data_IF_007512247952
#
_entry.id   IF_007512247952
#
_cell.length_a   1.000
_cell.length_b   1.000
_cell.length_c   1.000
_cell.angle_alpha   90.00
_cell.angle_beta   90.00
_cell.angle_gamma   90.00
#
_symmetry.space_group_name_H-M   'P 1'
#
loop_
_entity.id
_entity.type
_entity.pdbx_description
1 polymer ?
#
# COMPACT_ATOMS: atom_id res chain seq x y z
N UNK A 1 0.40 -14.19 11.13
CA UNK A 1 -0.32 -13.31 11.01
C UNK A 1 0.66 -12.08 10.94
N UNK A 2 -0.44 -10.94 10.41
CA UNK A 2 0.04 -9.59 10.44
C UNK A 2 -0.72 -8.94 11.43
N UNK A 3 -0.13 -8.15 11.87
CA UNK A 3 -0.82 -7.21 12.67
C UNK A 3 -0.93 -5.74 11.75
N UNK A 4 -1.91 -5.36 12.19
CA UNK A 4 -2.12 -4.22 11.68
C UNK A 4 -2.58 -3.05 12.07
N UNK A 5 -1.66 -2.14 11.70
CA UNK A 5 -1.38 -0.23 12.34
C UNK A 5 -1.94 0.84 11.49
N UNK A 6 -2.78 1.98 12.46
CA UNK A 6 -2.69 3.20 11.67
C UNK A 6 -1.85 3.82 12.42
N UNK A 7 -1.14 4.75 11.98
CA UNK A 7 -0.22 5.71 12.55
C UNK A 7 0.80 4.49 13.45
N UNK A 8 0.74 5.43 14.70
CA UNK A 8 1.16 3.84 16.04
C UNK A 8 0.51 3.41 16.61
N UNK A 9 -0.77 3.43 16.28
CA UNK A 9 -1.99 2.37 17.09
C UNK A 9 -1.88 1.13 16.38
N UNK A 10 -1.84 0.05 17.09
CA UNK A 10 -2.40 -0.98 16.49
C UNK A 10 -4.37 -1.47 16.65
N UNK A 11 -4.05 -1.42 15.24
CA UNK A 11 -6.01 -1.29 15.22
C UNK A 11 -6.66 -2.44 14.73
N UNK A 12 -5.94 -3.64 14.92
CA UNK A 12 -6.12 -5.27 14.59
C UNK A 12 -5.13 -6.29 14.30
N UNK A 13 -5.67 -7.80 14.09
CA UNK A 13 -4.82 -8.48 13.28
C UNK A 13 -5.33 -9.34 12.23
N UNK A 14 -4.95 -9.34 10.85
CA UNK A 14 -5.03 -9.96 10.31
C UNK A 14 -4.49 -11.19 10.01
N UNK A 15 -4.98 -12.22 9.78
CA UNK A 15 -4.28 -14.19 9.47
C UNK A 15 -5.47 -14.47 9.22
N UNK A 16 -4.40 -15.22 8.67
CA UNK A 16 -4.42 -16.60 7.66
C UNK A 16 -4.38 -18.23 8.56
N UNK A 17 -5.67 -18.56 8.20
CA UNK A 17 -5.26 -19.88 8.44
C UNK A 17 -4.20 -21.31 7.48
N UNK A 18 -4.52 -21.96 8.37
CA UNK A 18 -3.91 -23.81 7.29
C UNK A 18 -4.07 -23.69 5.76
N UNK A 19 -5.78 -23.92 6.09
CA UNK A 19 -6.52 -23.85 4.75
C UNK A 19 -6.50 -22.58 3.87
N UNK A 20 -5.81 -21.72 3.89
CA UNK A 20 -6.13 -20.09 3.65
C UNK A 20 -6.89 -19.63 3.62
N UNK A 21 -7.74 -19.54 4.31
CA UNK A 21 -8.88 -19.17 5.11
C UNK A 21 -8.33 -17.54 5.51
N UNK A 22 -8.82 -16.68 5.25
CA UNK A 22 -8.33 -15.22 6.17
C UNK A 22 -9.33 -14.69 6.71
N UNK A 23 -8.82 -14.56 7.87
CA UNK A 23 -9.62 -13.23 9.09
C UNK A 23 -9.26 -11.81 9.61
N UNK A 24 -9.97 -10.88 10.02
CA UNK A 24 -9.54 -9.88 10.68
C UNK A 24 -10.21 -9.53 11.94
N UNK A 25 -9.75 -9.35 13.59
CA UNK A 25 -10.16 -9.32 14.02
C UNK A 25 -9.56 -7.76 14.59
N UNK A 26 -10.09 -6.73 15.16
CA UNK A 26 -9.89 -5.42 15.86
C UNK A 26 -9.50 -5.93 17.19
N UNK A 27 -8.33 -4.97 16.91
CA UNK A 27 -7.65 -4.83 18.98
C UNK A 27 -8.22 -4.01 19.70
N UNK A 28 -8.36 -4.70 20.88
CA UNK A 28 -9.17 -4.41 22.09
C UNK A 28 -9.09 -2.69 22.81
N UNK A 29 -7.77 -2.86 22.41
CA UNK A 29 -7.56 -1.64 22.61
C UNK A 29 -7.89 -0.67 21.65
N UNK A 30 -8.05 -0.54 20.53
CA UNK A 30 -8.30 0.42 19.51
C UNK A 30 -9.90 0.39 19.74
N UNK A 31 -10.78 -0.75 19.91
CA UNK A 31 -11.99 -0.61 20.14
C UNK A 31 -12.31 -0.21 21.16
N UNK A 32 -11.72 0.63 22.18
CA UNK A 32 -11.56 1.24 23.44
C UNK A 32 -11.33 2.73 23.44
N UNK A 33 -10.51 2.82 22.30
CA UNK A 33 -9.75 4.12 22.20
C UNK A 33 -11.38 5.32 21.52
N UNK A 34 -10.95 6.26 21.70
CA UNK A 34 -11.77 7.40 21.12
C UNK A 34 -11.47 8.40 19.91
N UNK A 35 -10.39 7.50 19.69
CA UNK A 35 -9.91 7.43 18.48
C UNK A 35 -10.43 6.55 17.03
N UNK A 36 -10.84 5.64 18.04
CA UNK A 36 -11.38 4.63 17.03
C UNK A 36 -12.21 4.52 16.22
N UNK A 37 -11.99 4.47 14.67
CA UNK A 37 -12.57 4.07 13.60
C UNK A 37 -12.48 3.06 12.54
N UNK A 38 -13.55 2.18 12.18
CA UNK A 38 -13.76 1.25 11.34
C UNK A 38 -12.59 1.04 9.85
N UNK A 39 -12.17 0.66 9.68
CA UNK A 39 -11.13 0.22 8.72
C UNK A 39 -11.70 0.17 7.07
N UNK A 40 -13.42 -0.57 7.03
CA UNK A 40 -13.81 -0.78 6.12
C UNK A 40 -15.37 -0.20 7.11
N UNK A 41 -16.13 0.33 5.84
CA UNK A 41 -17.46 0.34 6.43
C UNK A 41 -17.72 -1.08 6.00
N UNK A 42 -17.62 -2.23 5.53
CA UNK A 42 -17.79 -3.65 5.36
C UNK A 42 -17.41 -4.65 6.66
N UNK A 43 -16.82 -3.64 7.71
CA UNK A 43 -15.90 -4.54 8.29
C UNK A 43 -16.59 -3.35 9.92
N UNK A 44 -17.46 -2.99 9.94
CA UNK A 44 -17.72 -2.12 11.10
C UNK A 44 -16.89 -2.53 12.36
N UNK A 45 -16.48 -1.35 13.74
CA UNK A 45 -16.05 -1.50 14.83
C UNK A 45 -16.98 -2.74 15.78
N UNK A 46 -16.29 -3.80 16.04
CA UNK A 46 -16.21 -5.11 16.47
C UNK A 46 -15.56 -5.80 17.52
N UNK A 47 -15.91 -6.78 18.39
CA UNK A 47 -15.19 -7.42 19.10
C UNK A 47 -15.15 -8.96 18.40
N UNK A 48 -16.04 -8.86 16.88
CA UNK A 48 -16.45 -10.27 16.16
C UNK A 48 -15.01 -10.26 15.46
N UNK A 49 -15.00 -11.87 14.68
CA UNK A 49 -13.73 -11.56 14.08
C UNK A 49 -14.67 -11.86 12.44
N UNK A 50 -14.17 -10.83 11.76
CA UNK A 50 -14.15 -10.78 10.31
C UNK A 50 -13.59 -11.58 9.33
N UNK A 51 -14.48 -12.12 8.52
CA UNK A 51 -13.91 -13.42 7.62
C UNK A 51 -14.66 -13.46 6.53
N UNK A 52 -14.40 -14.61 5.40
CA UNK A 52 -15.05 -14.61 4.41
C UNK A 52 -14.92 -13.49 3.50
N UNK A 53 -15.76 -13.54 2.46
CA UNK A 53 -15.47 -12.75 0.72
C UNK A 53 -15.53 -11.14 1.59
N UNK A 54 -16.63 -10.44 2.36
CA UNK A 54 -16.44 -9.39 2.46
C UNK A 54 -14.87 -9.12 3.36
N UNK A 55 -14.29 -9.72 4.46
CA UNK A 55 -13.26 -9.19 4.58
C UNK A 55 -12.02 -9.52 3.40
N UNK A 56 -12.20 -10.25 3.28
CA UNK A 56 -10.85 -10.88 1.66
C UNK A 56 -11.24 -9.99 0.71
N UNK A 57 -12.20 -9.36 0.17
CA UNK A 57 -12.21 -8.33 -1.19
C UNK A 57 -12.13 -7.03 -0.33
N UNK A 58 -11.54 -6.85 0.94
CA UNK A 58 -11.01 -5.55 1.07
C UNK A 58 -9.69 -5.24 1.34
N UNK A 59 -9.27 -6.95 1.52
CA UNK A 59 -7.62 -6.84 1.81
C UNK A 59 -7.21 -7.00 0.17
N UNK A 60 -7.73 -7.43 -0.71
CA UNK A 60 -7.53 -7.42 -2.14
C UNK A 60 -7.61 -6.28 -2.56
N UNK A 61 -8.57 -5.27 -2.78
CA UNK A 61 -8.50 -4.25 -3.02
C UNK A 61 -8.04 -3.20 -2.60
N UNK A 62 -6.45 -3.69 -1.56
CA UNK A 62 -5.39 -3.01 -1.43
C UNK A 62 -4.27 -3.12 -2.37
N UNK A 63 -4.31 -4.19 -2.75
CA UNK A 63 -3.28 -4.44 -3.79
C UNK A 63 -3.77 -4.21 -5.18
N UNK A 64 -2.84 -3.98 -6.09
CA UNK A 64 -3.05 -3.85 -7.78
C UNK A 64 -3.94 -4.83 -8.13
N UNK A 65 -5.10 -4.73 -9.03
CA UNK A 65 -5.62 -5.00 -9.57
C UNK A 65 -4.94 -6.09 -10.76
N UNK A 66 -4.13 -5.69 -11.47
CA UNK A 66 -3.27 -6.47 -12.51
C UNK A 66 -2.40 -7.75 -12.35
N UNK A 67 -2.76 -8.97 -12.13
CA UNK A 67 -2.21 -10.07 -11.82
C UNK A 67 -0.54 -10.47 -11.82
N UNK A 68 -0.20 -9.72 -13.20
CA UNK A 68 1.04 -10.23 -13.80
C UNK A 68 1.96 -9.06 -12.89
N UNK A 69 1.15 -7.46 -12.70
CA UNK A 69 1.69 -7.01 -11.67
C UNK A 69 2.21 -7.64 -9.95
N UNK A 70 1.26 -8.27 -9.71
CA UNK A 70 1.35 -8.92 -8.25
C UNK A 70 2.42 -9.82 -8.42
N UNK A 71 2.37 -10.98 -9.57
CA UNK A 71 3.93 -11.80 -9.90
C UNK A 71 4.90 -10.95 -9.71
N UNK A 72 4.82 -9.97 -10.41
CA UNK A 72 6.23 -9.45 -10.32
C UNK A 72 6.38 -8.75 -8.99
N UNK A 73 5.75 -8.33 -8.09
CA UNK A 73 5.89 -7.72 -6.80
C UNK A 73 6.39 -8.92 -5.91
N UNK A 74 5.74 -10.12 -6.07
CA UNK A 74 6.07 -11.29 -5.05
C UNK A 74 7.45 -11.77 -5.78
N UNK A 75 7.88 -12.04 -6.80
CA UNK A 75 9.23 -12.26 -7.54
C UNK A 75 10.19 -11.26 -7.03
N UNK A 76 10.13 -10.11 -6.93
CA UNK A 76 10.87 -8.96 -6.37
C UNK A 76 11.19 -9.24 -4.76
N UNK A 77 10.17 -9.17 -4.00
CA UNK A 77 10.22 -8.97 -2.94
C UNK A 77 10.38 -10.09 -2.16
N UNK A 78 10.47 -11.55 -2.84
CA UNK A 78 10.96 -12.45 -2.39
C UNK A 78 9.56 -13.09 -1.67
N UNK A 79 8.46 -12.49 -1.89
CA UNK A 79 6.89 -13.25 -1.15
C UNK A 79 6.85 -14.88 -1.49
N UNK A 80 5.99 -15.73 -0.83
CA UNK A 80 5.69 -16.78 -0.69
C UNK A 80 4.70 -16.81 -2.00
N UNK A 81 3.73 -16.06 -2.13
CA UNK A 81 2.89 -16.30 -3.26
C UNK A 81 2.93 -14.53 -3.87
N UNK A 82 1.83 -14.46 -4.96
CA UNK A 82 1.32 -13.57 -5.28
C UNK A 82 -0.21 -13.21 -4.70
N UNK A 83 -0.45 -14.06 -3.79
CA UNK A 83 -1.91 -14.07 -3.03
C UNK A 83 -1.35 -12.90 -2.03
N UNK A 84 -2.99 -12.71 -1.19
CA UNK A 84 -3.27 -11.15 -0.81
C UNK A 84 -2.25 -10.75 0.60
N UNK A 85 -2.26 -12.05 1.48
CA UNK A 85 -1.35 -12.09 2.85
C UNK A 85 -0.08 -12.14 2.74
N UNK A 86 0.65 -12.98 1.33
CA UNK A 86 2.03 -12.94 1.01
C UNK A 86 2.78 -11.28 0.70
N UNK A 87 1.86 -11.08 -0.16
CA UNK A 87 1.77 -9.55 -0.52
C UNK A 87 1.81 -8.62 0.30
N UNK A 88 0.82 -8.60 1.16
CA UNK A 88 1.05 -7.59 2.31
C UNK A 88 1.57 -7.76 3.57
N UNK A 89 2.06 -9.13 3.75
CA UNK A 89 3.18 -9.31 4.28
C UNK A 89 4.78 -8.72 3.99
N UNK A 90 4.94 -8.59 2.69
CA UNK A 90 5.54 -8.39 2.36
C UNK A 90 5.79 -6.80 2.14
N UNK A 91 5.65 -6.08 1.50
CA UNK A 91 5.00 -4.84 1.29
C UNK A 91 4.14 -3.95 2.13
N UNK A 92 3.58 -4.58 2.62
CA UNK A 92 2.38 -3.69 3.45
C UNK A 92 2.94 -3.10 4.57
N UNK A 93 4.28 -3.14 4.84
CA UNK A 93 5.26 -2.14 5.91
C UNK A 93 5.45 -0.61 5.33
N UNK A 94 5.10 -0.61 4.33
CA UNK A 94 5.56 0.92 3.27
C UNK A 94 4.08 1.64 3.34
N UNK A 95 3.15 1.60 4.22
CA UNK A 95 1.82 2.05 3.98
C UNK A 95 0.82 1.54 2.91
N UNK A 96 -0.30 0.66 2.87
CA UNK A 96 -1.17 0.96 1.66
C UNK A 96 -2.56 1.63 2.25
N UNK A 97 -2.79 2.78 1.67
CA UNK A 97 -3.54 3.82 2.38
C UNK A 97 -3.26 4.43 3.10
N UNK A 98 -3.72 4.05 4.67
CA UNK A 98 -2.96 4.58 6.00
C UNK A 98 -3.05 3.42 7.09
N UNK A 99 -2.80 1.79 5.98
CA UNK A 99 -3.09 0.49 6.83
C UNK A 99 -1.37 0.20 6.81
N UNK A 100 -0.50 -0.06 8.04
CA UNK A 100 0.68 -1.05 8.02
C UNK A 100 0.19 -2.12 8.13
N UNK A 101 0.99 -3.46 7.76
CA UNK A 101 0.69 -4.80 8.31
C UNK A 101 2.07 -5.04 8.28
N UNK A 102 2.49 -5.44 9.25
CA UNK A 102 3.77 -5.88 10.33
C UNK A 102 3.37 -7.78 10.78
N UNK A 103 4.73 -8.69 10.19
CA UNK A 103 4.54 -10.01 10.21
C UNK A 103 4.44 -9.70 12.44
N UNK A 104 3.52 -10.81 12.70
CA UNK A 104 3.47 -11.00 14.34
C UNK A 104 4.86 -10.73 14.79
N UNK A 105 5.23 -10.28 16.29
CA UNK A 105 6.79 -10.27 16.84
C UNK A 105 8.06 -9.66 16.05
N UNK A 106 7.55 -8.90 14.84
CA UNK A 106 8.51 -7.63 14.25
C UNK A 106 8.17 -6.62 14.88
N UNK A 107 9.16 -5.44 14.90
CA UNK A 107 8.90 -4.21 15.35
C UNK A 107 8.28 -3.37 13.95
N UNK A 108 6.85 -3.06 14.59
CA UNK A 108 6.30 -2.16 13.58
C UNK A 108 7.19 -1.07 13.42
N UNK A 109 8.45 -0.77 13.65
CA UNK A 109 9.24 0.55 13.47
C UNK A 109 8.60 1.73 14.06
N UNK A 110 9.21 2.90 14.18
CA UNK A 110 8.44 4.62 14.36
C UNK A 110 7.80 5.10 13.06
N UNK A 111 6.65 5.36 13.28
CA UNK A 111 5.82 6.05 11.99
C UNK A 111 6.36 7.43 11.81
N UNK A 112 6.32 7.71 12.84
CA UNK A 112 6.49 9.48 12.93
C UNK A 112 8.32 10.24 12.14
N UNK A 113 8.92 8.33 11.88
CA UNK A 113 10.18 9.02 11.43
C UNK A 113 10.37 8.61 9.80
N UNK A 114 10.40 10.42 9.57
CA UNK A 114 10.35 10.57 8.53
C UNK A 114 11.94 10.69 7.34
N UNK A 115 12.74 8.95 6.49
CA UNK A 115 13.52 8.81 5.72
C UNK A 115 12.91 9.67 4.26
N UNK A 116 13.62 10.36 3.78
CA UNK A 116 13.52 10.55 2.64
C UNK A 116 15.20 11.20 2.13
N UNK A 117 15.04 10.66 0.26
CA UNK A 117 15.90 11.46 -0.49
C UNK A 117 15.59 12.53 -1.07
N UNK A 118 16.51 13.42 -2.30
CA UNK A 118 15.58 14.49 -2.35
C UNK A 118 16.07 13.96 -4.09
N UNK A 119 15.12 14.53 -4.76
CA UNK A 119 14.66 13.93 -5.85
C UNK A 119 15.07 15.42 -7.04
N UNK A 120 15.79 15.43 -7.76
CA UNK A 120 15.56 16.40 -9.27
C UNK A 120 14.68 16.33 -9.79
N UNK A 121 14.43 17.64 -10.68
CA UNK A 121 13.30 17.67 -11.75
C UNK A 121 13.49 16.22 -13.14
N UNK A 122 14.70 16.59 -13.36
CA UNK A 122 15.05 15.40 -14.13
C UNK A 122 14.79 14.20 -14.05
N UNK A 123 15.38 13.64 -13.01
CA UNK A 123 14.69 11.99 -11.63
C UNK A 123 12.86 12.31 -11.87
N UNK A 124 12.32 13.31 -11.83
CA UNK A 124 10.97 13.27 -12.03
C UNK A 124 10.21 13.09 -12.84
N UNK A 125 11.17 13.96 -14.10
CA UNK A 125 10.20 13.76 -15.34
C UNK A 125 10.72 12.34 -16.07
N UNK A 126 11.87 11.86 -15.80
CA UNK A 126 12.41 9.98 -16.14
C UNK A 126 11.56 9.38 -15.52
N UNK A 127 10.94 9.41 -14.19
CA UNK A 127 9.80 8.50 -13.81
C UNK A 127 8.61 9.13 -13.97
N UNK A 128 8.01 9.86 -14.48
CA UNK A 128 6.94 9.86 -15.25
C UNK A 128 6.66 9.67 -16.17
N UNK A 129 7.69 9.46 -17.09
CA UNK A 129 7.99 9.22 -18.85
C UNK A 129 8.27 7.45 -19.02
N UNK A 130 8.39 7.38 -17.57
CA UNK A 130 8.75 5.71 -17.54
C UNK A 130 7.41 4.68 -17.11
N UNK A 131 6.34 5.70 -16.47
CA UNK A 131 4.76 4.82 -15.58
C UNK A 131 4.67 4.42 -16.88
N UNK A 132 4.45 4.79 -18.54
CA UNK A 132 3.69 3.72 -19.54
C UNK A 132 4.16 2.37 -20.09
N UNK A 133 5.49 2.20 -19.40
CA UNK A 133 6.58 1.10 -20.13
C UNK A 133 6.73 0.42 -18.78
N UNK A 134 6.55 0.94 -17.11
CA UNK A 134 6.98 0.33 -16.43
C UNK A 134 6.12 0.26 -15.19
N UNK A 135 5.21 -0.36 -14.87
CA UNK A 135 4.29 -0.73 -14.46
C UNK A 135 4.20 -0.51 -12.52
N UNK A 136 3.56 0.50 -11.92
CA UNK A 136 3.58 1.19 -10.86
C UNK A 136 4.91 1.59 -10.63
N UNK A 137 6.08 2.03 -11.72
CA UNK A 137 7.20 2.75 -11.36
C UNK A 137 8.21 2.00 -10.41
N UNK A 138 8.14 0.44 -11.19
CA UNK A 138 9.12 -0.66 -11.06
C UNK A 138 10.23 -0.15 -11.16
N UNK A 139 11.11 0.50 -11.58
CA UNK A 139 12.40 0.92 -11.39
C UNK A 139 13.66 -0.28 -10.95
N UNK A 140 14.01 -0.99 -12.15
CA UNK A 140 15.00 -2.03 -11.49
C UNK A 140 16.00 -1.27 -11.05
N UNK A 141 16.22 -0.33 -10.75
CA UNK A 141 17.21 0.52 -9.86
C UNK A 141 16.69 1.14 -8.74
N UNK A 142 15.30 1.58 -8.53
CA UNK A 142 14.78 1.79 -7.13
C UNK A 142 14.71 0.93 -6.34
N UNK A 143 15.59 0.80 -5.03
CA UNK A 143 15.56 -0.12 -4.03
C UNK A 143 14.13 0.15 -2.67
N UNK A 144 13.01 0.72 -3.04
CA UNK A 144 11.92 1.07 -2.62
C UNK A 144 10.70 0.73 -3.55
N UNK A 145 10.27 -0.17 -3.69
CA UNK A 145 9.03 -0.40 -4.14
C UNK A 145 7.44 0.02 -3.39
N UNK A 146 6.91 0.94 -4.10
CA UNK A 146 5.65 1.19 -3.05
C UNK A 146 4.35 0.80 -4.40
N UNK A 147 3.37 -0.14 -3.83
CA UNK A 147 2.00 0.17 -4.42
C UNK A 147 1.36 1.47 -3.99
N UNK A 148 1.45 1.97 -5.17
CA UNK A 148 0.53 3.21 -5.22
C UNK A 148 -1.19 3.07 -5.22
N UNK A 149 -1.82 3.38 -4.75
CA UNK A 149 -2.66 3.44 -5.01
C UNK A 149 -3.74 3.14 -5.93
N UNK A 150 -4.61 2.39 -5.80
CA UNK A 150 -5.73 1.68 -6.66
C UNK A 150 -6.28 2.65 -7.54
N UNK A 151 -6.71 2.12 -8.73
CA UNK A 151 -7.26 2.70 -9.77
C UNK A 151 -6.44 2.15 -11.34
N UNK A 152 -6.94 2.88 -12.36
CA UNK A 152 -6.80 2.72 -13.94
C UNK A 152 -5.86 3.05 -14.48
N UNK A 153 -5.53 4.29 -13.79
CA UNK A 153 -4.90 5.72 -14.15
C UNK A 153 -3.62 4.98 -13.88
N UNK A 154 -2.07 5.23 -14.08
CA UNK A 154 -0.76 5.39 -13.48
C UNK A 154 -0.55 6.38 -12.88
N UNK A 155 -0.27 6.41 -11.87
CA UNK A 155 -0.08 7.55 -11.03
C UNK A 155 1.44 7.41 -10.17
N UNK A 156 2.66 8.31 -9.80
CA UNK A 156 3.83 8.03 -8.92
C UNK A 156 3.02 9.49 -7.99
N UNK A 157 3.80 9.12 -6.51
CA UNK A 157 3.58 10.23 -5.69
C UNK A 157 5.19 10.04 -5.29
N UNK A 158 5.32 11.54 -4.67
CA UNK A 158 6.18 12.44 -3.84
C UNK A 158 5.81 13.15 -2.41
N UNK A 159 6.81 12.93 -1.75
CA UNK A 159 7.26 14.37 -0.75
C UNK A 159 7.45 15.44 -1.35
N UNK A 160 6.76 16.55 0.12
CA UNK A 160 7.42 17.32 -0.43
C UNK A 160 7.50 18.24 0.72
N UNK A 161 8.87 18.70 0.86
CA UNK A 161 9.47 19.36 2.31
C UNK A 161 10.02 20.70 1.70
N UNK A 162 9.93 21.73 2.69
CA UNK A 162 10.26 22.82 2.47
C UNK A 162 10.52 23.26 1.25
N UNK A 163 9.31 23.37 0.12
CA UNK A 163 9.31 23.51 -1.21
C UNK A 163 10.10 22.57 -2.35
N UNK A 164 10.87 21.50 -1.56
CA UNK A 164 11.45 20.64 -2.45
C UNK A 164 10.82 19.66 -2.32
N UNK A 165 10.85 18.91 -3.92
CA UNK A 165 10.50 16.87 -4.02
C UNK A 165 11.16 16.29 -3.16
N UNK A 166 11.33 15.48 -2.85
CA UNK A 166 11.88 14.38 -1.75
C UNK A 166 11.14 12.70 -2.50
N UNK A 167 12.10 12.13 -2.80
CA UNK A 167 11.82 10.72 -2.83
C UNK A 167 11.39 9.90 -0.90
N UNK A 168 10.43 9.54 -0.60
CA UNK A 168 10.27 9.15 0.54
C UNK A 168 11.11 7.91 0.28
N UNK A 169 11.37 7.46 1.93
CA UNK A 169 11.71 5.89 2.04
C UNK A 169 11.07 5.51 3.23
N UNK A 170 11.40 3.81 2.83
CA UNK A 170 10.94 3.24 4.07
C UNK A 170 9.06 3.62 4.45
N UNK A 171 8.41 3.49 5.36
CA UNK A 171 7.39 3.72 6.02
C UNK A 171 6.70 5.54 5.56
N UNK A 172 7.84 6.50 5.24
CA UNK A 172 7.73 7.57 5.12
C UNK A 172 6.33 8.18 3.89
N UNK A 173 5.59 8.54 4.38
CA UNK A 173 4.13 8.83 3.81
C UNK A 173 4.41 9.98 2.54
N UNK A 174 3.95 9.68 1.19
CA UNK A 174 3.75 10.61 0.37
C UNK A 174 2.69 11.81 0.55
N UNK A 175 3.10 13.04 0.02
CA UNK A 175 2.02 13.54 -0.40
C UNK A 175 1.11 14.72 -1.35
N UNK A 176 1.92 14.24 -2.22
CA UNK A 176 1.58 14.43 -3.99
C UNK A 176 1.04 13.38 -4.73
N UNK A 177 0.05 13.21 -5.50
CA UNK A 177 0.30 12.05 -6.74
C UNK A 177 0.45 13.05 -7.66
N UNK A 178 1.44 12.38 -9.16
CA UNK A 178 1.39 12.87 -10.16
C UNK A 178 0.59 11.83 -11.07
N UNK A 179 -0.29 12.56 -11.74
CA UNK A 179 -0.93 11.86 -12.50
C UNK A 179 -0.62 12.77 -13.68
N UNK A 180 0.24 11.35 -14.74
CA UNK A 180 0.50 12.11 -16.19
C UNK A 180 -1.05 12.39 -17.09
N UNK A 181 -1.23 13.27 -18.03
CA UNK A 181 -2.27 13.44 -18.94
C UNK A 181 -2.20 12.07 -19.23
N UNK A 182 -3.91 11.89 -19.66
CA UNK A 182 -3.97 10.79 -20.20
C UNK A 182 -3.91 10.77 -21.54
N UNK A 183 -3.55 9.76 -22.81
CA UNK A 183 -3.39 10.30 -24.03
C UNK A 183 -5.03 9.85 -24.38
N UNK A 184 -4.98 8.60 -24.03
CA UNK A 184 -6.79 8.27 -24.37
C UNK A 184 -7.55 7.93 -23.06
N UNK A 185 -8.80 8.54 -22.96
CA UNK A 185 -9.65 7.94 -21.78
C UNK A 185 -10.67 7.33 -22.18
N UNK A 186 -11.87 6.97 -21.03
CA UNK A 186 -12.84 6.20 -21.66
C UNK A 186 -13.54 6.18 -22.84
N UNK A 187 -13.98 5.00 -23.24
CA UNK A 187 -14.47 4.96 -24.86
C UNK A 187 -13.33 5.71 -25.73
N UNK A 188 -12.18 5.59 -25.83
CA UNK A 188 -10.99 6.14 -27.01
C UNK A 188 -11.54 7.37 -27.35
N UNK A 189 -11.45 8.16 -26.46
CA UNK A 189 -11.41 9.86 -26.38
C UNK A 189 -10.12 10.07 -26.63
N UNK A 190 -9.45 10.78 -27.54
CA UNK A 190 -8.10 11.44 -27.77
C UNK A 190 -8.18 12.50 -27.13
N UNK A 191 -7.35 12.86 -26.15
CA UNK A 191 -6.56 14.00 -25.02
C UNK A 191 -5.96 14.94 -25.95
N UNK A 192 -5.02 14.22 -27.09
CA UNK A 192 -3.67 14.84 -28.00
C UNK A 192 -4.11 16.27 -28.27
#
# INVERSE_FOLDING_TARGET
>A
MLDVYVGSSKVGSYTREPGGATSFRYDPDWLSSEKAFPISLSMPLSDRVWSGEGASSYFDGLLPDDRTVREKIAAREQADSAGIFDLLAVIGRDCVGALRFVPEGLDPGDPTKMEYRSVSDDEIAARIASLGTTPLGVHADDDDFRISIAGVQEKTAFLRIDDQWQLPLGPTPTSHIFKPAMKEGPAGADFS
#
